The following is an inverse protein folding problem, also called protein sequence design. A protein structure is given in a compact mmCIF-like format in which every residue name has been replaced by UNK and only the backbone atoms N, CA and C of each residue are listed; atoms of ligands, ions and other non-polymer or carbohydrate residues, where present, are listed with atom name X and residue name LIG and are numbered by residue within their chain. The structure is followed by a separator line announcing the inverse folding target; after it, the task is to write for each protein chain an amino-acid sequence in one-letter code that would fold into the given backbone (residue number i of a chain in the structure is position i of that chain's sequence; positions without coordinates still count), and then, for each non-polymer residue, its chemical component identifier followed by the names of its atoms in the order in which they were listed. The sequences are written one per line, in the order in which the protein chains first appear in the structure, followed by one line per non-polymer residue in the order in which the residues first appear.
data_IF_652901921607
#
_entry.id   IF_652901921607
#
_cell.length_a   1.000
_cell.length_b   1.000
_cell.length_c   1.000
_cell.angle_alpha   90.00
_cell.angle_beta   90.00
_cell.angle_gamma   90.00
#
_symmetry.space_group_name_H-M   'P 1'
#
loop_
_entity.id
_entity.type
_entity.pdbx_description
1 polymer ?
#
# COMPACT_ATOMS: atom_id res chain seq x y z
N UNK A 1 -16.88 -21.23 -6.47
CA UNK A 1 -16.74 -20.35 -7.83
C UNK A 1 -16.17 -21.30 -9.28
N UNK A 2 -14.74 -22.16 -9.34
CA UNK A 2 -14.82 -22.74 -10.24
C UNK A 2 -15.83 -24.44 -10.49
N UNK A 3 -16.38 -24.67 -8.91
CA UNK A 3 -17.44 -25.66 -9.14
C UNK A 3 -18.89 -25.42 -9.78
N UNK A 4 -18.82 -23.67 -9.74
CA UNK A 4 -19.95 -23.23 -10.73
C UNK A 4 -19.76 -22.68 -11.88
N UNK A 5 -18.33 -22.78 -12.77
CA UNK A 5 -18.14 -22.77 -14.27
C UNK A 5 -17.76 -21.20 -14.03
N UNK A 6 -17.76 -20.54 -12.95
CA UNK A 6 -17.05 -19.21 -12.93
C UNK A 6 -15.34 -18.98 -12.76
N UNK A 7 -14.94 -18.51 -13.59
CA UNK A 7 -13.37 -18.45 -13.60
C UNK A 7 -12.47 -17.13 -13.53
N UNK A 8 -12.12 -16.52 -12.57
CA UNK A 8 -11.75 -15.34 -12.61
C UNK A 8 -10.33 -14.76 -13.15
N UNK A 9 -10.58 -13.99 -14.13
CA UNK A 9 -9.44 -13.64 -15.14
C UNK A 9 -7.98 -13.29 -14.15
N UNK A 10 -8.18 -12.46 -12.85
CA UNK A 10 -7.21 -11.94 -12.06
C UNK A 10 -7.42 -12.26 -10.77
N UNK A 11 -6.70 -12.49 -10.02
CA UNK A 11 -6.34 -12.87 -8.44
C UNK A 11 -5.48 -11.83 -7.78
N UNK A 12 -5.93 -11.07 -6.92
CA UNK A 12 -5.29 -10.02 -6.34
C UNK A 12 -5.19 -10.96 -4.84
N UNK A 13 -3.95 -11.06 -4.39
CA UNK A 13 -4.10 -11.00 -2.92
C UNK A 13 -2.82 -10.16 -2.22
N UNK A 14 -2.61 -10.16 -0.56
CA UNK A 14 -1.32 -9.99 0.06
C UNK A 14 0.00 -10.47 -0.35
N UNK A 15 0.88 -10.17 0.27
CA UNK A 15 2.32 -11.16 0.01
C UNK A 15 2.08 -12.09 1.24
N UNK A 16 0.90 -12.80 1.40
CA UNK A 16 1.45 -13.63 2.20
C UNK A 16 1.64 -15.52 1.64
N UNK A 17 2.55 -16.01 2.69
CA UNK A 17 3.34 -16.89 1.56
C UNK A 17 2.51 -18.18 1.22
N UNK A 18 1.05 -18.37 1.52
CA UNK A 18 0.32 -19.21 1.84
C UNK A 18 0.20 -19.29 -0.26
N UNK A 19 -0.11 -17.71 -0.95
CA UNK A 19 -0.32 -17.64 -1.93
C UNK A 19 0.60 -17.61 -3.16
N UNK A 20 2.21 -17.58 -2.65
CA UNK A 20 3.06 -17.83 -3.46
C UNK A 20 3.59 -19.00 -3.21
N UNK A 21 2.71 -19.90 -2.66
CA UNK A 21 3.56 -21.39 -3.12
C UNK A 21 3.09 -21.64 -4.58
N UNK A 22 4.81 -22.97 -4.83
CA UNK A 22 4.38 -23.53 -6.20
C UNK A 22 3.44 -24.39 -6.48
N UNK A 23 2.47 -24.83 -5.59
CA UNK A 23 1.71 -25.72 -5.97
C UNK A 23 0.14 -24.51 -6.37
N UNK A 24 -0.02 -23.45 -5.42
CA UNK A 24 -1.03 -22.43 -6.20
C UNK A 24 -0.64 -21.66 -6.91
N UNK A 25 0.49 -21.40 -7.38
CA UNK A 25 1.01 -20.49 -8.49
C UNK A 25 0.58 -21.57 -9.77
N UNK A 26 1.10 -23.08 -9.41
CA UNK A 26 1.05 -24.30 -10.71
C UNK A 26 -0.37 -24.19 -10.81
N UNK A 27 -1.34 -24.11 -10.27
CA UNK A 27 -2.84 -23.56 -10.36
C UNK A 27 -3.12 -23.30 -11.02
N UNK A 28 -3.08 -21.55 -10.06
CA UNK A 28 -3.28 -20.82 -11.13
C UNK A 28 -2.72 -20.52 -12.81
N UNK A 29 -1.37 -21.22 -13.07
CA UNK A 29 -1.13 -20.96 -14.38
C UNK A 29 -2.53 -22.01 -15.19
N UNK A 30 -2.31 -22.90 -14.95
CA UNK A 30 -3.12 -23.88 -15.01
C UNK A 30 -4.60 -23.81 -15.95
N UNK A 31 -5.00 -22.95 -15.02
CA UNK A 31 -6.48 -21.80 -15.11
C UNK A 31 -6.28 -20.70 -15.83
N UNK A 32 -5.27 -20.48 -16.50
CA UNK A 32 -4.89 -19.31 -16.66
C UNK A 32 -5.33 -18.12 -16.34
N UNK A 33 -5.26 -17.47 -14.98
CA UNK A 33 -5.32 -16.77 -14.21
C UNK A 33 -4.31 -15.93 -13.82
N UNK A 34 -4.47 -14.57 -13.86
CA UNK A 34 -3.38 -13.76 -13.60
C UNK A 34 -3.14 -13.72 -12.20
N UNK A 35 -1.80 -13.94 -11.51
CA UNK A 35 -2.07 -13.76 -10.15
C UNK A 35 -1.13 -12.02 -10.03
N UNK A 36 -1.49 -11.22 -9.04
CA UNK A 36 -0.19 -10.43 -8.33
C UNK A 36 -0.85 -9.70 -7.21
N UNK A 37 0.29 -9.49 -6.81
CA UNK A 37 0.31 -9.50 -4.88
C UNK A 37 1.06 -7.71 -5.11
N UNK A 38 0.06 -6.94 -3.89
CA UNK A 38 0.72 -5.31 -3.62
C UNK A 38 1.63 -5.31 -2.10
N UNK A 39 2.32 -4.78 -2.15
CA UNK A 39 3.26 -3.98 -1.13
C UNK A 39 2.36 -3.07 -0.14
N UNK A 40 1.15 -2.41 -0.81
CA UNK A 40 0.76 -1.03 0.17
C UNK A 40 -0.86 -1.84 0.91
N UNK A 41 -0.87 -2.07 1.65
CA UNK A 41 -1.76 -2.39 2.92
C UNK A 41 -3.50 -2.03 2.64
N UNK A 42 -3.29 -1.15 1.75
CA UNK A 42 -4.78 -0.30 1.43
C UNK A 42 -5.26 -1.05 0.21
N UNK A 43 -4.99 -2.00 -0.64
CA UNK A 43 -5.84 -2.80 -1.30
C UNK A 43 -6.23 -3.68 -0.98
N UNK A 44 -6.65 -4.55 0.34
CA UNK A 44 -7.28 -5.31 0.73
C UNK A 44 -8.81 -4.61 1.39
N UNK A 45 -8.88 -3.31 1.24
CA UNK A 45 -9.71 -2.63 1.73
C UNK A 45 -11.53 -3.87 1.56
N UNK A 46 -11.59 -4.06 0.11
CA UNK A 46 -12.96 -4.83 -0.14
C UNK A 46 -13.00 -5.88 0.75
N UNK A 47 -12.16 -7.23 1.00
CA UNK A 47 -12.08 -7.75 1.53
C UNK A 47 -12.04 -8.07 2.81
N UNK A 48 -11.34 -6.78 3.82
CA UNK A 48 -11.80 -6.54 4.84
C UNK A 48 -13.24 -5.98 5.16
N UNK A 49 -13.49 -5.00 4.48
CA UNK A 49 -15.37 -4.54 4.50
C UNK A 49 -15.98 -5.83 4.81
N UNK A 50 -15.61 -7.18 4.22
CA UNK A 50 -16.40 -8.38 3.73
C UNK A 50 -16.61 -8.85 5.20
N UNK A 51 -15.01 -9.24 5.70
CA UNK A 51 -14.92 -10.10 6.85
C UNK A 51 -15.38 -9.61 8.00
N UNK A 52 -15.31 -8.18 7.92
CA UNK A 52 -16.17 -7.32 9.30
C UNK A 52 -17.43 -7.88 9.17
N UNK A 53 -18.28 -7.57 7.67
CA UNK A 53 -19.59 -7.88 7.75
C UNK A 53 -19.76 -9.46 8.17
N UNK A 54 -18.86 -10.24 7.65
CA UNK A 54 -19.63 -11.32 7.79
C UNK A 54 -19.21 -12.21 9.78
N UNK A 55 -18.09 -11.23 10.30
CA UNK A 55 -17.93 -11.63 11.39
C UNK A 55 -19.20 -10.93 12.44
N UNK A 56 -19.73 -10.03 12.25
CA UNK A 56 -20.73 -9.34 12.63
C UNK A 56 -21.96 -9.94 12.29
N UNK A 57 -22.26 -10.59 12.02
CA UNK A 57 -23.08 -11.63 11.42
C UNK A 57 -22.99 -12.83 12.53
N UNK A 58 -21.81 -13.65 12.15
CA UNK A 58 -21.43 -14.54 13.24
C UNK A 58 -21.65 -14.36 14.86
N UNK A 59 -21.31 -13.16 15.16
CA UNK A 59 -21.44 -13.13 16.63
C UNK A 59 -22.72 -12.74 16.51
N UNK A 60 -24.28 -12.02 15.89
CA UNK A 60 -25.53 -12.50 16.36
C UNK A 60 -25.29 -13.56 16.39
N UNK A 61 -25.16 -14.43 15.33
CA UNK A 61 -25.42 -15.70 15.80
C UNK A 61 -24.96 -16.97 16.97
N UNK A 62 -24.05 -16.50 17.53
CA UNK A 62 -23.12 -17.25 18.74
C UNK A 62 -24.03 -16.98 20.15
N UNK A 63 -24.47 -15.36 19.29
CA UNK A 63 -25.13 -14.63 21.39
C UNK A 63 -26.67 -15.65 20.78
N UNK A 64 -27.32 -15.69 20.03
CA UNK A 64 -28.53 -16.46 19.71
C UNK A 64 -28.42 -18.16 20.14
N UNK A 65 -27.57 -18.70 19.68
CA UNK A 65 -27.34 -19.94 19.89
C UNK A 65 -26.88 -20.32 21.02
N UNK A 66 -26.05 -19.38 22.06
CA UNK A 66 -24.72 -19.55 23.00
C UNK A 66 -23.93 -20.62 22.40
N UNK A 67 -23.20 -20.11 21.25
CA UNK A 67 -22.19 -21.57 20.82
C UNK A 67 -21.43 -20.35 19.81
N UNK A 68 -19.86 -21.05 19.63
CA UNK A 68 -18.96 -20.14 18.97
C UNK A 68 -18.81 -21.68 17.36
N UNK A 69 -19.93 -22.41 17.51
CA UNK A 69 -19.89 -23.35 16.27
C UNK A 69 -19.90 -22.88 14.98
N UNK A 70 -19.55 -22.59 14.21
CA UNK A 70 -20.01 -21.58 13.26
C UNK A 70 -19.71 -22.28 12.11
N UNK A 71 -19.28 -23.85 11.80
CA UNK A 71 -19.25 -24.61 10.14
C UNK A 71 -20.59 -25.22 9.82
N UNK A 72 -21.58 -25.48 10.61
CA UNK A 72 -22.94 -25.38 10.20
C UNK A 72 -23.79 -24.38 9.88
N UNK A 73 -23.39 -23.21 9.77
CA UNK A 73 -24.18 -22.17 10.43
C UNK A 73 -23.66 -21.10 8.65
N UNK A 74 -22.21 -21.60 8.51
CA UNK A 74 -21.57 -20.55 7.56
C UNK A 74 -22.01 -20.44 6.42
N UNK A 75 -22.70 -21.48 5.82
CA UNK A 75 -22.78 -21.38 4.25
C UNK A 75 -24.53 -20.23 4.17
N UNK A 76 -25.27 -20.83 5.52
CA UNK A 76 -26.62 -20.03 5.63
C UNK A 76 -26.36 -18.50 5.92
N UNK A 77 -24.82 -18.27 6.60
CA UNK A 77 -24.30 -16.59 6.26
C UNK A 77 -24.01 -15.87 5.26
N UNK A 78 -23.21 -16.77 4.67
CA UNK A 78 -22.97 -16.57 3.24
C UNK A 78 -23.84 -16.08 2.35
N UNK A 79 -24.93 -17.11 2.31
CA UNK A 79 -26.05 -16.98 0.93
C UNK A 79 -26.35 -15.80 2.07
N UNK A 80 -27.15 -15.23 3.32
CA UNK A 80 -27.84 -14.09 3.80
C UNK A 80 -26.79 -13.01 3.18
N UNK A 81 -25.16 -13.10 3.46
CA UNK A 81 -24.91 -11.88 2.40
C UNK A 81 -25.25 -11.57 1.27
N UNK A 82 -24.94 -12.63 0.13
CA UNK A 82 -25.02 -12.90 -1.22
C UNK A 82 -26.57 -12.34 -1.57
N UNK A 83 -27.85 -12.36 -0.48
CA UNK A 83 -29.15 -12.11 -0.89
C UNK A 83 -28.97 -10.85 -0.09
N UNK A 84 -28.35 -9.82 0.22
CA UNK A 84 -28.23 -9.28 1.07
C UNK A 84 -27.90 -7.53 -0.33
N UNK A 85 -28.95 -6.61 0.22
CA UNK A 85 -28.83 -5.41 -0.87
C UNK A 85 -27.45 -4.77 -0.41
N UNK A 86 -26.75 -4.37 -1.42
CA UNK A 86 -25.02 -3.46 -0.88
C UNK A 86 -25.26 -1.89 -1.65
N UNK A 87 -25.26 -1.48 -1.12
CA UNK A 87 -25.48 0.05 -1.55
C UNK A 87 -25.03 0.49 -2.04
N UNK A 88 -23.27 -0.26 -2.44
CA UNK A 88 -22.53 0.46 -3.85
C UNK A 88 -22.97 0.35 -4.87
N UNK A 89 -22.91 -1.07 -4.90
CA UNK A 89 -23.58 -1.67 -6.21
C UNK A 89 -24.98 -1.33 -6.73
N UNK A 90 -25.87 -1.01 -6.19
CA UNK A 90 -27.09 -0.69 -6.06
C UNK A 90 -28.10 -1.86 -5.95
N UNK A 91 -27.39 -3.19 -5.76
CA UNK A 91 -28.61 -4.55 -6.03
C UNK A 91 -27.75 -6.04 -5.12
N UNK A 92 -28.50 -6.89 -5.00
CA UNK A 92 -27.66 -8.16 -4.52
C UNK A 92 -26.77 -8.74 -4.71
N UNK A 93 -25.56 -8.85 -4.13
CA UNK A 93 -24.42 -9.82 -4.82
C UNK A 93 -24.97 -10.99 -5.96
N UNK A 94 -25.55 -11.86 -5.32
CA UNK A 94 -26.61 -13.18 -6.03
C UNK A 94 -27.32 -12.68 -7.02
N UNK A 95 -27.70 -11.34 -7.33
CA UNK A 95 -28.58 -11.18 -8.91
C UNK A 95 -27.40 -10.16 -9.89
N UNK A 96 -26.20 -10.50 -9.62
CA UNK A 96 -24.89 -10.17 -10.52
C UNK A 96 -24.53 -11.89 -11.30
N UNK A 97 -24.98 -10.61 -12.44
CA UNK A 97 -24.11 -12.02 -14.08
C UNK A 97 -23.36 -11.15 -14.96
N UNK A 98 -23.57 -11.69 -16.15
CA UNK A 98 -22.40 -11.05 -17.11
C UNK A 98 -22.82 -10.52 -17.84
N UNK A 99 -24.21 -10.14 -18.10
CA UNK A 99 -25.15 -9.14 -18.68
C UNK A 99 -24.88 -7.68 -18.09
N UNK A 100 -25.34 -7.48 -16.81
CA UNK A 100 -25.26 -6.54 -15.76
C UNK A 100 -23.71 -6.01 -15.00
N UNK A 101 -22.80 -6.81 -15.32
CA UNK A 101 -21.74 -6.53 -14.88
C UNK A 101 -21.00 -5.46 -15.10
N UNK A 102 -21.24 -5.00 -16.32
CA UNK A 102 -21.12 -3.63 -17.03
C UNK A 102 -21.40 -2.29 -16.16
N UNK A 103 -23.15 -2.42 -15.75
CA UNK A 103 -24.19 -1.80 -15.38
C UNK A 103 -23.10 -1.44 -13.61
N UNK A 104 -22.99 -2.96 -13.03
CA UNK A 104 -22.32 -2.73 -11.78
C UNK A 104 -21.05 -2.07 -11.77
N UNK A 105 -20.11 -2.28 -13.05
CA UNK A 105 -18.82 -1.87 -13.19
C UNK A 105 -19.10 -0.23 -13.46
N UNK A 106 -20.03 0.34 -14.12
CA UNK A 106 -20.32 1.66 -14.27
C UNK A 106 -21.02 2.33 -12.71
N UNK A 107 -21.83 1.94 -12.30
CA UNK A 107 -21.82 1.91 -10.56
C UNK A 107 -20.71 2.67 -9.42
N UNK A 108 -19.71 1.37 -9.89
CA UNK A 108 -18.33 1.15 -9.27
C UNK A 108 -17.33 2.41 -9.87
N UNK A 109 -17.39 2.87 -11.08
CA UNK A 109 -16.23 2.97 -11.54
C UNK A 109 -16.69 4.36 -12.29
N UNK A 110 -17.28 4.52 -12.40
CA UNK A 110 -18.44 5.77 -13.76
C UNK A 110 -17.51 7.07 -13.03
N UNK A 111 -17.55 7.68 -12.06
CA UNK A 111 -17.14 8.11 -11.24
C UNK A 111 -15.73 8.50 -11.68
N UNK A 112 -15.35 7.54 -11.25
CA UNK A 112 -13.23 7.51 -12.06
C UNK A 112 -13.56 7.45 -13.80
N UNK A 113 -14.36 7.81 -14.54
CA UNK A 113 -14.23 7.89 -16.11
C UNK A 113 -13.38 9.55 -15.89
N UNK A 114 -11.70 9.44 -16.35
CA UNK A 114 -10.96 10.19 -16.09
C UNK A 114 -11.48 11.69 -16.46
N UNK A 115 -11.51 12.25 -15.65
CA UNK A 115 -10.69 13.61 -15.44
C UNK A 115 -9.62 13.84 -15.47
N UNK A 116 -8.60 14.48 -16.08
CA UNK A 116 -7.00 15.08 -15.34
C UNK A 116 -7.61 16.43 -14.26
N UNK A 117 -7.92 16.66 -13.64
CA UNK A 117 -8.11 17.72 -13.25
C UNK A 117 -6.70 18.79 -13.19
N UNK A 118 -5.72 18.12 -13.28
CA UNK A 118 -4.40 18.64 -13.41
C UNK A 118 -3.97 19.18 -12.38
N UNK A 119 -4.68 19.04 -11.05
CA UNK A 119 -4.80 19.42 -9.76
C UNK A 119 -3.64 18.62 -9.41
N UNK A 120 -2.25 18.64 -9.74
CA UNK A 120 -1.01 18.22 -8.76
C UNK A 120 -0.26 18.91 -7.40
N UNK A 121 -0.95 18.38 -6.29
CA UNK A 121 -0.36 18.98 -5.21
C UNK A 121 1.42 19.61 -5.41
N UNK A 122 2.44 18.33 -5.68
CA UNK A 122 3.60 18.49 -5.99
C UNK A 122 3.81 18.62 -7.21
N UNK A 123 5.42 19.69 -7.21
CA UNK A 123 5.78 20.11 -8.49
C UNK A 123 6.87 18.91 -8.72
N UNK A 124 7.24 18.63 -10.22
CA UNK A 124 8.26 17.88 -10.80
C UNK A 124 9.73 18.66 -10.07
N UNK A 125 10.56 17.85 -9.65
CA UNK A 125 11.65 18.38 -8.69
C UNK A 125 11.60 18.51 -7.31
N UNK A 126 9.97 18.73 -6.96
CA UNK A 126 10.25 19.04 -5.38
C UNK A 126 10.86 17.73 -4.52
N UNK A 127 11.16 18.32 -3.65
CA UNK A 127 11.53 17.07 -2.06
C UNK A 127 10.53 16.84 -1.78
N UNK A 128 10.32 15.66 -1.46
CA UNK A 128 9.29 14.96 -0.32
C UNK A 128 9.92 14.14 0.26
N UNK A 129 9.39 13.87 1.30
CA UNK A 129 9.37 12.90 2.13
C UNK A 129 8.46 11.29 2.39
N UNK A 130 8.51 10.54 2.29
CA UNK A 130 7.57 8.91 2.68
C UNK A 130 6.92 8.81 3.87
N UNK A 131 5.94 8.87 3.95
CA UNK A 131 5.04 8.42 5.24
C UNK A 131 5.76 6.58 5.71
N UNK A 132 6.03 6.62 6.85
CA UNK A 132 6.46 5.63 7.29
C UNK A 132 4.93 4.71 7.64
N UNK A 133 5.07 3.37 7.04
CA UNK A 133 3.94 2.55 7.31
C UNK A 133 3.63 2.24 9.17
N UNK A 134 3.19 2.59 10.06
CA UNK A 134 3.10 2.24 11.18
C UNK A 134 2.69 1.06 11.46
N UNK A 135 3.41 0.29 11.86
CA UNK A 135 3.19 -1.28 12.92
C UNK A 135 2.36 -0.92 13.97
N UNK A 136 1.36 -1.87 14.03
CA UNK A 136 0.05 -1.70 15.60
C UNK A 136 0.48 -1.22 16.40
N UNK A 137 2.03 -1.51 16.73
CA UNK A 137 2.28 -1.14 18.05
C UNK A 137 3.64 0.22 18.00
N UNK A 138 4.04 0.52 17.01
CA UNK A 138 4.94 1.69 17.21
C UNK A 138 4.40 3.01 18.11
N UNK A 139 4.74 3.32 19.04
CA UNK A 139 5.22 4.41 19.69
C UNK A 139 5.54 5.72 19.27
N UNK A 140 3.81 6.24 19.51
CA UNK A 140 3.52 7.28 19.03
C UNK A 140 4.00 9.13 18.63
N UNK A 141 5.62 9.15 19.57
CA UNK A 141 6.73 9.90 19.40
C UNK A 141 7.29 10.00 18.30
N UNK A 142 7.56 8.50 17.90
CA UNK A 142 8.53 9.09 16.45
C UNK A 142 8.42 9.10 15.62
N UNK A 143 9.09 9.70 14.70
CA UNK A 143 8.65 10.74 13.59
C UNK A 143 8.14 9.57 12.46
N UNK A 144 6.60 9.60 11.67
CA UNK A 144 6.08 9.42 11.05
C UNK A 144 6.32 9.09 9.70
N UNK A 145 7.38 9.67 9.53
CA UNK A 145 8.01 9.79 7.99
C UNK A 145 9.17 9.39 7.63
N UNK A 146 9.95 9.44 6.77
CA UNK A 146 11.36 9.23 6.42
C UNK A 146 12.00 10.07 6.76
N UNK A 147 13.61 9.94 7.15
CA UNK A 147 14.57 10.99 7.21
C UNK A 147 15.11 11.24 5.84
N UNK A 148 15.19 10.34 5.09
CA UNK A 148 15.38 10.29 3.94
C UNK A 148 14.62 11.11 2.92
N UNK A 149 14.94 11.76 2.06
CA UNK A 149 14.49 13.24 1.16
C UNK A 149 14.58 12.13 -0.60
N UNK A 150 13.00 12.42 -1.05
CA UNK A 150 13.23 11.79 -2.48
C UNK A 150 12.40 13.35 -3.57
N UNK A 151 12.83 12.76 -4.67
CA UNK A 151 12.52 13.77 -5.84
C UNK A 151 11.26 13.35 -6.65
N UNK A 152 10.24 14.22 -6.37
CA UNK A 152 9.04 14.01 -7.67
C UNK A 152 9.73 13.75 -8.60
N UNK A 153 9.68 13.20 -9.57
CA UNK A 153 9.81 12.63 -11.19
C UNK A 153 8.91 12.23 -12.16
N UNK A 154 7.48 11.90 -11.55
CA UNK A 154 6.74 12.01 -12.47
C UNK A 154 5.09 12.14 -11.65
N UNK A 155 4.55 12.18 -12.80
CA UNK A 155 3.36 12.66 -12.22
C UNK A 155 2.15 11.77 -13.15
N UNK A 156 1.03 11.37 -12.63
CA UNK A 156 0.44 10.44 -13.32
C UNK A 156 -1.20 10.56 -13.34
N UNK A 157 -1.67 10.84 -14.54
CA UNK A 157 -3.14 11.32 -14.56
C UNK A 157 -4.18 9.93 -14.01
N UNK A 158 -4.65 9.55 -12.80
CA UNK A 158 -5.62 9.14 -12.07
C UNK A 158 -6.42 9.74 -11.99
N UNK A 159 -7.61 9.14 -11.84
CA UNK A 159 -8.58 9.82 -10.82
C UNK A 159 -7.68 10.52 -9.24
N UNK A 160 -7.24 9.73 -8.77
CA UNK A 160 -6.21 10.40 -7.45
C UNK A 160 -4.91 10.23 -8.12
N UNK A 161 -4.63 12.00 -8.46
CA UNK A 161 -2.96 11.79 -8.72
C UNK A 161 -1.87 10.89 -7.70
N UNK A 162 -1.31 10.90 -8.51
CA UNK A 162 0.03 9.63 -8.17
C UNK A 162 1.11 10.06 -8.39
N UNK A 163 2.51 9.78 -7.53
CA UNK A 163 3.48 10.07 -8.65
C UNK A 163 4.90 9.53 -7.93
N UNK A 164 5.76 9.19 -8.78
CA UNK A 164 6.77 8.39 -8.99
C UNK A 164 8.39 8.90 -8.46
N UNK A 165 8.74 8.67 -7.79
CA UNK A 165 9.84 9.25 -6.77
C UNK A 165 10.98 8.83 -7.50
N UNK A 166 12.23 9.58 -6.68
CA UNK A 166 13.52 9.35 -7.13
C UNK A 166 14.62 9.62 -5.68
N UNK A 167 15.38 8.82 -5.49
CA UNK A 167 16.54 9.13 -4.09
C UNK A 167 17.62 10.23 -4.65
N UNK A 168 18.60 10.61 -3.86
CA UNK A 168 19.35 11.19 -3.91
C UNK A 168 20.10 10.96 -5.10
N UNK A 169 20.35 10.03 -5.27
CA UNK A 169 21.20 9.46 -6.49
C UNK A 169 20.55 9.04 -7.91
N UNK A 170 19.38 9.07 -7.58
CA UNK A 170 18.69 9.26 -9.05
C UNK A 170 18.02 7.97 -9.27
N UNK A 171 18.09 6.67 -8.45
CA UNK A 171 17.49 5.74 -8.63
C UNK A 171 16.28 5.83 -8.41
N UNK A 172 14.87 5.10 -9.31
CA UNK A 172 13.50 4.97 -9.04
C UNK A 172 12.98 3.99 -7.69
N UNK A 173 12.42 4.51 -7.10
CA UNK A 173 11.83 4.14 -5.87
C UNK A 173 10.47 3.60 -6.37
N UNK A 174 10.72 2.15 -6.39
CA UNK A 174 9.16 0.99 -7.01
C UNK A 174 7.84 1.33 -5.82
N UNK A 175 7.32 2.12 -6.70
CA UNK A 175 5.98 2.14 -6.61
C UNK A 175 5.44 3.17 -6.98
N UNK A 176 3.80 3.30 -6.87
CA UNK A 176 3.60 4.40 -7.25
C UNK A 176 2.60 5.05 -6.09
N UNK A 177 3.15 6.37 -5.69
CA UNK A 177 2.88 7.25 -4.58
C UNK A 177 1.34 8.38 -4.06
N UNK A 178 0.66 8.29 -3.36
CA UNK A 178 -0.56 9.05 -3.50
C UNK A 178 -0.21 10.31 -2.22
N UNK A 179 -0.79 11.44 -2.78
CA UNK A 179 -0.65 12.70 -2.36
C UNK A 179 -0.61 12.79 -1.00
N UNK A 180 -1.63 12.04 0.14
CA UNK A 180 -1.27 11.64 1.28
C UNK A 180 -0.07 11.13 1.83
N UNK A 181 1.06 10.45 1.25
CA UNK A 181 1.84 9.50 1.73
C UNK A 181 2.95 10.36 1.86
N UNK A 182 3.10 11.54 0.94
CA UNK A 182 4.05 12.53 0.57
C UNK A 182 3.87 13.48 1.68
N UNK A 183 4.55 14.20 2.92
CA UNK A 183 4.79 15.55 3.69
C UNK A 183 5.72 16.05 2.36
N UNK A 184 5.31 17.45 2.07
CA UNK A 184 6.18 17.87 2.02
C UNK A 184 7.28 18.71 2.76
N UNK A 185 8.37 18.86 2.39
CA UNK A 185 9.60 19.85 3.03
C UNK A 185 10.05 20.72 2.07
N UNK A 186 10.18 21.48 3.04
CA UNK A 186 11.00 22.74 2.94
C UNK A 186 12.26 22.80 3.32
N UNK A 187 13.85 21.69 2.76
CA UNK A 187 14.85 21.65 2.28
C UNK A 187 15.28 22.79 2.15
N UNK A 188 16.13 23.08 3.22
CA UNK A 188 17.62 24.30 3.15
C UNK A 188 18.26 23.31 2.16
N UNK A 189 19.32 23.74 1.11
CA UNK A 189 19.90 23.11 0.27
C UNK A 189 21.42 22.70 1.04
N UNK A 190 21.06 23.55 2.29
CA UNK A 190 22.21 23.70 3.48
C UNK A 190 21.79 22.94 4.49
N UNK A 191 20.64 22.43 4.65
CA UNK A 191 20.03 21.29 5.83
C UNK A 191 21.14 20.26 6.07
N UNK A 192 21.57 20.05 7.45
CA UNK A 192 22.29 19.20 8.00
C UNK A 192 22.01 17.84 8.27
N UNK A 193 22.55 16.79 7.41
CA UNK A 193 21.81 15.96 7.87
C UNK A 193 22.20 15.18 8.67
N UNK A 194 21.41 14.50 10.01
CA UNK A 194 21.67 13.41 11.53
C UNK A 194 22.67 12.69 10.98
N UNK A 195 23.55 12.33 12.00
CA UNK A 195 25.10 11.29 11.83
C UNK A 195 23.94 9.84 12.97
N UNK A 196 23.92 9.43 11.99
CA UNK A 196 23.75 7.93 12.70
C UNK A 196 24.58 6.65 13.52
N UNK A 197 25.95 7.42 12.63
CA UNK A 197 26.94 6.28 13.67
C UNK A 197 28.30 6.96 12.59
N UNK A 198 29.58 7.34 13.19
CA UNK A 198 30.56 7.50 12.91
C UNK A 198 30.96 5.87 12.44
N UNK A 199 31.69 5.87 11.34
CA UNK A 199 32.48 4.55 10.82
C UNK A 199 33.64 4.58 11.08
N UNK A 200 34.52 5.44 9.93
CA UNK A 200 35.87 5.83 10.36
C UNK A 200 36.30 7.40 10.39
N UNK A 201 37.40 7.50 11.20
CA UNK A 201 38.50 8.66 11.12
C UNK A 201 39.55 8.61 10.16
N UNK A 202 39.94 9.92 9.52
CA UNK A 202 41.23 9.62 8.87
C UNK A 202 41.62 12.07 9.20
N UNK A 203 43.00 11.43 8.68
CA UNK A 203 43.48 13.16 8.41
C UNK A 203 43.76 12.85 7.39
N UNK A 204 43.47 14.21 6.70
CA UNK A 204 43.54 14.65 5.28
C UNK A 204 43.68 16.50 5.34
N UNK A 205 45.54 16.26 4.92
CA UNK A 205 46.07 17.83 4.77
C UNK A 205 45.51 18.53 6.25
N UNK A 206 46.12 18.03 7.00
CA UNK A 206 45.76 18.59 8.38
C UNK A 206 44.06 18.87 9.00
N UNK A 207 43.29 18.24 8.14
CA UNK A 207 41.69 18.56 8.51
C UNK A 207 41.24 16.86 8.84
N UNK A 208 40.37 16.87 10.13
CA UNK A 208 40.14 15.50 10.32
C UNK A 208 38.63 15.29 9.80
N UNK A 209 38.31 14.09 9.05
CA UNK A 209 37.31 13.89 8.25
C UNK A 209 37.13 12.59 9.02
N UNK A 210 35.29 12.16 8.79
CA UNK A 210 35.02 11.40 9.65
C UNK A 210 33.92 10.84 8.38
N UNK A 211 34.19 9.40 8.37
CA UNK A 211 33.07 8.16 7.66
C UNK A 211 32.19 8.21 8.28
N UNK A 212 30.52 8.77 7.73
CA UNK A 212 29.65 8.53 8.62
C UNK A 212 28.21 7.84 7.74
N UNK A 213 27.79 7.45 8.67
CA UNK A 213 26.28 7.03 8.60
C UNK A 213 25.41 7.65 8.52
N UNK A 214 24.30 7.95 7.56
CA UNK A 214 23.34 9.09 7.35
C UNK A 214 21.84 8.75 8.81
N UNK A 215 21.26 9.41 9.26
CA UNK A 215 20.14 8.78 10.10
C UNK A 215 19.36 8.54 9.12
N UNK A 216 18.62 7.58 8.97
CA UNK A 216 17.89 7.07 7.91
C UNK A 216 17.74 6.74 6.99
N UNK A 217 19.35 7.35 6.08
CA UNK A 217 19.97 6.66 4.49
C UNK A 217 20.43 5.42 4.36
N UNK A 218 20.03 4.47 3.25
CA UNK A 218 20.87 3.20 3.03
C UNK A 218 22.57 3.75 3.28
N UNK A 219 23.29 2.56 3.69
CA UNK A 219 24.67 2.54 3.40
C UNK A 219 25.53 2.72 2.23
N UNK A 220 24.70 3.08 0.72
CA UNK A 220 25.42 3.48 0.10
C UNK A 220 25.67 5.06 -0.03
N UNK A 221 24.81 5.85 0.67
CA UNK A 221 24.92 7.01 1.11
C UNK A 221 26.18 7.90 1.98
N UNK A 222 26.59 6.74 2.83
CA UNK A 222 27.98 6.98 3.47
C UNK A 222 28.83 7.69 3.01
N UNK A 223 29.35 8.77 3.72
CA UNK A 223 30.31 9.94 2.83
C UNK A 223 31.32 10.13 4.24
N UNK A 224 31.83 11.19 3.57
CA UNK A 224 33.38 11.61 4.39
C UNK A 224 32.37 12.90 4.59
N UNK A 225 32.73 13.37 5.98
CA UNK A 225 32.58 14.85 6.24
C UNK A 225 33.19 15.22 7.74
N UNK A 226 33.37 16.48 7.50
CA UNK A 226 34.42 17.21 8.57
C UNK A 226 33.64 17.99 9.47
N UNK A 227 32.29 18.15 9.17
CA UNK A 227 31.04 18.87 10.27
C UNK A 227 30.73 17.82 10.89
N UNK A 228 30.61 17.90 12.19
CA UNK A 228 30.57 16.28 13.54
C UNK A 228 28.85 17.71 14.03
N UNK A 229 27.28 17.48 13.75
CA UNK A 229 26.57 18.05 14.42
C UNK A 229 26.45 16.89 15.17
N UNK A 230 27.41 16.83 16.24
CA UNK A 230 26.52 16.10 17.40
C UNK A 230 25.22 16.92 17.71
N UNK A 231 23.80 16.83 17.63
CA UNK A 231 23.28 17.12 18.89
C UNK A 231 23.22 16.08 19.60
#
# INVERSE_FOLDING_TARGET
MLSSGRVPYQIHTDRDGEFINKHVQGFLKEKDIHFFTTNNETKASVVERFNRTLKSRMWKDFTHRNSLKYVGVLSKLVEGYNRSYHRSIKMRSIDVTKENEGTVWNTLYTSYVIKDNGNYKFKLGERVRIAKSKLKYEKGYLPNWSEELFTVVKRKPKPIPVYRLQDWNGEDIGGDFYEHELPSVKVDDNALFKIEKILKKRKRNGKVEYFVKWQGYPAKFNSWTTNMNKE
#
